data_IF_991119861632
#
_entry.id   IF_991119861632
#
_cell.length_a   1.000
_cell.length_b   1.000
_cell.length_c   1.000
_cell.angle_alpha   90.00
_cell.angle_beta   90.00
_cell.angle_gamma   90.00
#
_symmetry.space_group_name_H-M   'P 1'
#
loop_
_entity.id
_entity.type
_entity.pdbx_description
1 polymer ?
#
# COMPACT_ATOMS: atom_id res chain seq x y z
N UNK A 1 50.54 9.18 -21.09
CA UNK A 1 50.21 9.36 -19.94
C UNK A 1 48.52 10.41 -20.10
N UNK A 2 47.48 9.58 -21.04
CA UNK A 2 46.31 10.27 -21.51
C UNK A 2 45.49 9.17 -21.28
N UNK A 3 45.98 7.59 -20.93
CA UNK A 3 44.53 6.71 -20.83
C UNK A 3 44.78 6.66 -19.27
N UNK A 4 45.52 6.66 -18.22
CA UNK A 4 45.15 6.99 -16.94
C UNK A 4 44.05 7.79 -16.41
N UNK A 5 44.13 8.91 -17.39
CA UNK A 5 42.94 10.07 -17.21
C UNK A 5 41.98 10.03 -17.59
N UNK A 6 41.44 9.13 -18.52
CA UNK A 6 40.49 8.65 -18.98
C UNK A 6 39.84 7.27 -18.03
N UNK A 7 40.35 6.77 -17.72
CA UNK A 7 39.83 5.35 -17.04
C UNK A 7 39.27 6.44 -15.48
N UNK A 8 40.24 6.87 -15.00
CA UNK A 8 39.70 7.88 -13.82
C UNK A 8 38.17 8.54 -13.71
N UNK A 9 38.49 9.15 -15.28
CA UNK A 9 36.81 10.14 -15.68
C UNK A 9 35.85 8.76 -15.61
N UNK A 10 36.21 8.15 -16.39
CA UNK A 10 34.88 6.81 -16.36
C UNK A 10 34.40 6.40 -15.53
N UNK A 11 35.65 6.10 -14.07
CA UNK A 11 35.15 5.46 -13.14
C UNK A 11 34.38 6.49 -12.04
N UNK A 12 35.12 7.83 -12.24
CA UNK A 12 34.55 8.47 -11.30
C UNK A 12 33.08 8.81 -11.79
N UNK A 13 32.83 8.96 -13.12
CA UNK A 13 31.35 8.62 -13.56
C UNK A 13 30.23 7.80 -13.34
N UNK A 14 30.86 6.44 -13.24
CA UNK A 14 30.13 5.00 -12.92
C UNK A 14 29.49 5.53 -11.47
N UNK A 15 31.08 5.62 -10.63
CA UNK A 15 30.31 6.09 -9.12
C UNK A 15 29.59 7.50 -9.40
N UNK A 16 29.40 8.33 -9.70
CA UNK A 16 28.68 9.65 -9.74
C UNK A 16 27.07 9.08 -10.07
N UNK A 17 26.74 7.99 -11.17
CA UNK A 17 25.77 7.50 -11.38
C UNK A 17 24.93 6.68 -10.21
N UNK A 18 25.89 5.77 -9.89
CA UNK A 18 25.76 4.88 -8.44
C UNK A 18 24.87 5.60 -7.18
N UNK A 19 25.62 6.37 -7.05
CA UNK A 19 25.44 7.28 -6.27
C UNK A 19 23.71 7.67 -6.03
N UNK A 20 23.77 8.89 -7.30
CA UNK A 20 22.11 9.15 -7.64
C UNK A 20 20.85 8.29 -7.65
N UNK A 21 21.29 6.59 -7.99
CA UNK A 21 20.03 5.75 -8.12
C UNK A 21 19.58 5.32 -6.74
N UNK A 22 20.91 5.03 -5.82
CA UNK A 22 20.77 4.67 -4.28
C UNK A 22 19.82 6.02 -3.67
N UNK A 23 20.26 7.15 -3.51
CA UNK A 23 19.74 8.16 -3.07
C UNK A 23 17.88 8.73 -3.59
N UNK A 24 17.88 8.26 -5.04
CA UNK A 24 16.12 8.21 -5.31
C UNK A 24 15.61 6.92 -4.33
N UNK A 25 16.07 5.90 -4.77
CA UNK A 25 15.28 4.94 -4.32
C UNK A 25 15.31 4.63 -2.82
N UNK A 26 15.98 5.46 -1.87
CA UNK A 26 15.78 6.07 -0.74
C UNK A 26 14.86 6.97 -0.52
N UNK A 27 14.67 7.82 -1.08
CA UNK A 27 14.02 8.60 -1.15
C UNK A 27 12.56 8.15 -1.58
N UNK A 28 12.33 7.29 -2.59
CA UNK A 28 10.62 6.82 -3.12
C UNK A 28 10.27 6.00 -1.58
N UNK A 29 10.82 5.46 -1.03
CA UNK A 29 10.93 4.46 -0.05
C UNK A 29 10.32 5.01 1.22
N UNK A 30 11.01 6.17 1.12
CA UNK A 30 11.09 7.09 2.51
C UNK A 30 8.83 8.11 2.67
N UNK A 31 9.54 8.08 0.75
CA UNK A 31 7.64 8.49 0.90
C UNK A 31 6.48 7.88 0.84
N UNK A 32 7.25 6.36 0.14
CA UNK A 32 5.92 5.35 0.55
C UNK A 32 5.43 4.89 1.64
N UNK A 33 6.74 5.20 2.83
CA UNK A 33 6.34 4.79 4.38
C UNK A 33 5.48 6.23 5.34
N UNK A 34 5.76 7.33 4.52
CA UNK A 34 5.04 8.32 5.39
C UNK A 34 3.49 7.96 4.33
N UNK A 35 3.31 7.66 3.32
CA UNK A 35 1.73 7.33 2.88
C UNK A 35 1.29 6.29 3.68
N UNK A 36 2.14 4.81 4.02
CA UNK A 36 1.59 4.03 4.76
C UNK A 36 1.18 4.72 6.43
N UNK A 37 2.21 4.86 7.01
CA UNK A 37 1.81 5.81 8.29
C UNK A 37 0.37 6.65 8.40
N UNK A 38 0.44 7.70 7.82
CA UNK A 38 -0.92 7.97 6.96
C UNK A 38 -1.48 6.89 7.19
N UNK A 39 -2.17 6.07 6.27
CA UNK A 39 -3.11 5.25 6.22
C UNK A 39 -3.42 4.28 7.26
N UNK A 40 -2.74 3.86 7.91
CA UNK A 40 -2.47 3.36 9.68
C UNK A 40 -3.20 3.82 10.63
N UNK A 41 -2.98 5.22 10.58
CA UNK A 41 -3.01 6.26 11.21
C UNK A 41 -4.81 6.48 11.50
N UNK A 42 -5.04 6.43 9.98
CA UNK A 42 -6.59 6.73 9.66
C UNK A 42 -7.79 5.49 9.58
N UNK A 43 -7.19 4.72 8.96
CA UNK A 43 -7.96 3.40 8.59
C UNK A 43 -8.33 2.62 9.95
N UNK A 44 -9.91 1.82 9.57
CA UNK A 44 -10.56 1.39 10.92
C UNK A 44 -9.62 -0.11 11.15
N UNK A 45 -9.12 -0.43 9.98
CA UNK A 45 -8.72 -2.24 9.65
C UNK A 45 -7.33 -1.63 8.51
N UNK A 46 -6.31 -2.54 9.23
CA UNK A 46 -4.84 -2.60 8.50
C UNK A 46 -4.63 -4.17 8.55
N UNK A 47 -4.40 -5.13 7.35
CA UNK A 47 -3.63 -6.20 7.11
C UNK A 47 -3.10 -6.11 6.13
N UNK A 48 -2.27 -7.29 5.84
CA UNK A 48 -1.43 -8.17 5.35
C UNK A 48 -2.07 -9.23 4.46
N UNK A 49 -2.48 -8.95 3.12
CA UNK A 49 -3.52 -9.95 2.07
C UNK A 49 -3.27 -10.65 0.78
N UNK A 50 -3.62 -11.20 0.21
CA UNK A 50 -3.49 -11.47 -0.65
C UNK A 50 -5.17 -11.83 -1.86
N UNK A 51 -5.10 -10.72 -2.18
CA UNK A 51 -6.49 -10.96 -3.19
C UNK A 51 -6.20 -12.07 -3.88
N UNK A 52 -7.77 -13.03 -3.97
CA UNK A 52 -8.15 -14.14 -4.65
C UNK A 52 -9.03 -14.19 -5.55
N UNK A 53 -9.85 -13.00 -5.52
CA UNK A 53 -11.12 -13.01 -6.37
C UNK A 53 -11.31 -11.66 -6.29
N UNK A 54 -11.86 -11.22 -7.43
CA UNK A 54 -12.22 -9.98 -8.05
C UNK A 54 -13.75 -10.00 -8.64
N UNK A 55 -14.89 -9.58 -7.87
CA UNK A 55 -15.89 -9.80 -8.85
C UNK A 55 -16.87 -8.00 -8.90
N UNK A 56 -16.99 -7.91 -10.75
CA UNK A 56 -17.26 -6.62 -11.13
C UNK A 56 -19.06 -6.31 -11.45
N UNK A 57 -19.66 -5.06 -10.92
CA UNK A 57 -20.70 -5.23 -10.96
C UNK A 57 -20.85 -3.32 -11.99
N UNK A 58 -21.88 -3.34 -13.11
CA UNK A 58 -21.94 -2.19 -13.54
C UNK A 58 -23.05 -1.23 -12.55
N UNK A 59 -23.09 -0.57 -12.20
CA UNK A 59 -23.98 0.69 -11.50
C UNK A 59 -24.68 1.52 -12.15
N UNK A 60 -26.20 1.98 -11.62
CA UNK A 60 -26.53 2.53 -12.80
C UNK A 60 -26.43 4.47 -12.94
N UNK A 61 -25.72 4.49 -11.88
CA UNK A 61 -24.88 6.31 -11.37
C UNK A 61 -23.69 6.18 -12.18
N UNK A 62 -23.09 5.06 -13.62
CA UNK A 62 -21.76 5.24 -14.09
C UNK A 62 -20.77 4.93 -13.78
N UNK A 63 -21.07 4.35 -12.26
CA UNK A 63 -20.32 4.32 -11.33
C UNK A 63 -19.71 2.22 -11.67
N UNK A 64 -18.69 1.99 -11.40
CA UNK A 64 -18.68 0.70 -11.48
C UNK A 64 -18.37 0.02 -9.60
N UNK A 65 -18.52 -1.06 -9.30
CA UNK A 65 -18.66 -1.63 -8.34
C UNK A 65 -17.87 -2.89 -8.21
N UNK A 66 -16.50 -2.93 -7.60
CA UNK A 66 -15.75 -4.33 -7.56
C UNK A 66 -16.10 -4.76 -6.08
N UNK A 67 -16.36 -5.80 -5.94
CA UNK A 67 -16.16 -6.93 -4.41
C UNK A 67 -14.96 -7.30 -4.79
N UNK A 68 -13.77 -7.04 -3.93
CA UNK A 68 -12.65 -7.96 -3.61
C UNK A 68 -12.71 -8.66 -2.78
N UNK A 69 -12.35 -10.01 -2.78
CA UNK A 69 -12.21 -11.06 -1.62
C UNK A 69 -10.50 -11.58 -1.52
N UNK A 70 -10.31 -11.10 -0.48
CA UNK A 70 -8.89 -11.53 -0.23
C UNK A 70 -8.80 -12.31 1.00
N UNK A 71 -7.30 -13.28 0.75
CA UNK A 71 -6.87 -14.15 2.16
C UNK A 71 -6.09 -12.96 3.35
N UNK A 72 -6.21 -13.09 4.58
CA UNK A 72 -5.36 -12.47 5.76
C UNK A 72 -4.30 -13.62 6.05
N UNK A 73 -3.42 -12.61 5.64
CA UNK A 73 -2.18 -13.28 6.26
C UNK A 73 -1.66 -13.30 7.67
N UNK A 74 -2.04 -11.70 7.81
CA UNK A 74 -1.97 -11.49 9.21
C UNK A 74 -2.59 -9.99 9.17
N UNK A 75 -3.79 -9.56 10.35
CA UNK A 75 -4.34 -8.89 11.05
C UNK A 75 -3.04 -7.85 11.61
N UNK A 76 -3.44 -6.42 11.83
CA UNK A 76 -2.20 -5.54 12.66
C UNK A 76 -2.81 -4.34 12.93
N UNK A 77 -4.30 -4.42 12.73
CA UNK A 77 -5.04 -3.35 13.25
C UNK A 77 -6.84 -3.72 12.88
N UNK A 78 -7.63 -3.98 13.71
CA UNK A 78 -9.05 -4.23 13.63
C UNK A 78 -9.19 -5.60 14.29
N UNK A 79 -10.44 -6.45 13.86
CA UNK A 79 -10.78 -7.58 14.57
C UNK A 79 -10.02 -8.23 13.12
N UNK A 80 -9.56 -9.35 13.41
CA UNK A 80 -8.98 -10.85 13.04
C UNK A 80 -9.71 -11.55 12.35
N UNK A 81 -9.59 -11.67 11.11
CA UNK A 81 -10.59 -12.62 10.38
C UNK A 81 -9.41 -13.63 9.46
N UNK A 82 -9.81 -14.82 8.58
CA UNK A 82 -9.33 -15.61 7.75
C UNK A 82 -9.24 -15.31 6.03
N UNK A 83 -10.05 -14.52 6.07
CA UNK A 83 -10.71 -13.96 4.64
C UNK A 83 -11.63 -12.62 5.03
N UNK A 84 -11.50 -11.94 4.24
CA UNK A 84 -12.54 -10.66 3.69
C UNK A 84 -12.49 -10.50 2.32
N UNK A 85 -13.89 -9.97 2.93
CA UNK A 85 -14.24 -8.80 1.62
C UNK A 85 -14.67 -7.34 1.77
N UNK A 86 -14.61 -6.63 0.65
CA UNK A 86 -14.45 -5.44 0.62
C UNK A 86 -14.84 -4.47 -0.51
N UNK A 87 -15.69 -3.69 -0.70
CA UNK A 87 -16.10 -2.92 -1.52
C UNK A 87 -14.83 -1.65 -2.30
N UNK A 88 -15.28 -1.56 -3.51
CA UNK A 88 -14.08 -0.20 -4.02
C UNK A 88 -15.41 0.25 -5.04
N UNK A 89 -15.50 1.90 -5.65
CA UNK A 89 -15.99 2.01 -6.30
C UNK A 89 -15.28 3.06 -7.09
N UNK A 90 -15.12 2.69 -8.54
CA UNK A 90 -14.30 3.59 -9.36
C UNK A 90 -15.15 3.85 -10.64
N UNK A 91 -14.85 4.99 -11.26
CA UNK A 91 -15.74 5.13 -12.41
C UNK A 91 -15.77 4.41 -13.46
N UNK A 92 -16.76 4.44 -14.36
CA UNK A 92 -16.70 3.31 -15.60
C UNK A 92 -15.71 3.38 -16.43
N UNK A 93 -14.89 2.03 -16.62
CA UNK A 93 -14.24 2.05 -17.79
C UNK A 93 -12.39 2.08 -17.00
N UNK A 94 -12.33 2.69 -15.43
CA UNK A 94 -11.02 2.36 -14.98
C UNK A 94 -10.86 0.96 -14.55
N UNK A 95 -10.02 0.09 -15.12
CA UNK A 95 -9.68 -1.20 -14.93
C UNK A 95 -8.97 -1.58 -13.54
N UNK A 96 -9.17 -2.40 -13.21
CA UNK A 96 -8.84 -2.96 -11.50
C UNK A 96 -8.07 -4.02 -11.92
N UNK A 97 -6.81 -3.98 -11.55
CA UNK A 97 -5.74 -4.73 -12.08
C UNK A 97 -5.78 -5.75 -10.52
N UNK A 98 -5.82 -7.12 -11.18
CA UNK A 98 -5.54 -8.38 -10.14
C UNK A 98 -4.25 -8.57 -9.87
N UNK A 99 -3.97 -8.19 -8.76
CA UNK A 99 -2.50 -8.89 -8.86
C UNK A 99 -2.81 -10.35 -7.16
N UNK A 100 -1.91 -11.02 -7.72
CA UNK A 100 -2.17 -12.33 -6.38
C UNK A 100 -0.82 -11.79 -5.64
N UNK A 101 0.19 -10.68 -5.75
CA UNK A 101 1.32 -10.65 -4.73
C UNK A 101 0.63 -10.02 -3.63
N UNK A 102 0.97 -10.23 -2.40
CA UNK A 102 0.43 -9.92 -1.11
C UNK A 102 0.31 -8.40 -0.83
N UNK A 103 0.03 -7.11 -0.37
CA UNK A 103 -0.10 -6.59 -0.16
C UNK A 103 -0.40 -5.87 1.10
N UNK A 104 -0.02 -4.92 1.97
CA UNK A 104 -0.55 -4.23 2.72
C UNK A 104 -2.07 -3.99 2.54
N UNK A 105 -3.17 -3.63 3.29
CA UNK A 105 -4.11 -3.23 2.85
C UNK A 105 -4.59 -2.58 3.89
N UNK A 106 -5.19 -1.40 3.97
CA UNK A 106 -5.80 -0.19 4.70
C UNK A 106 -7.18 0.36 4.21
N UNK A 107 -8.18 -0.16 5.49
CA UNK A 107 -9.71 0.20 4.77
C UNK A 107 -10.14 0.51 6.07
N UNK A 108 -11.63 1.15 5.80
CA UNK A 108 -12.55 1.98 6.42
C UNK A 108 -13.89 0.84 6.37
N UNK A 109 -14.62 0.79 8.00
CA UNK A 109 -15.42 0.33 8.06
C UNK A 109 -17.04 1.22 7.99
N UNK A 110 -17.89 0.59 7.22
CA UNK A 110 -19.11 1.43 7.60
C UNK A 110 -19.67 1.53 8.33
N UNK A 111 -21.01 1.76 8.58
CA UNK A 111 -21.62 2.14 10.09
C UNK A 111 -22.41 0.26 10.20
N UNK A 112 -22.66 -0.22 8.94
CA UNK A 112 -23.32 -1.32 8.98
C UNK A 112 -21.87 -2.66 9.13
N UNK A 113 -20.99 -2.08 9.16
CA UNK A 113 -19.42 -3.02 9.30
C UNK A 113 -18.72 -3.48 8.40
N UNK A 114 -19.31 -3.37 7.04
CA UNK A 114 -18.78 -3.76 5.80
C UNK A 114 -17.60 -2.79 5.71
N UNK A 115 -16.38 -3.43 4.87
CA UNK A 115 -15.35 -3.08 4.88
C UNK A 115 -15.04 -2.46 2.99
N UNK A 116 -14.72 -1.08 3.01
CA UNK A 116 -14.53 -0.38 1.88
C UNK A 116 -13.14 0.34 1.78
N UNK A 117 -12.79 0.34 0.16
CA UNK A 117 -11.65 1.05 0.09
C UNK A 117 -11.79 2.22 -0.45
N UNK A 118 -11.31 3.19 0.75
CA UNK A 118 -11.36 4.74 0.66
C UNK A 118 -10.62 5.71 0.12
N UNK A 119 -9.98 5.44 -0.65
CA UNK A 119 -9.19 6.04 -2.13
C UNK A 119 -7.47 5.42 -2.00
N UNK A 120 -7.23 6.01 -3.33
CA UNK A 120 -5.61 6.22 -2.92
C UNK A 120 -4.93 6.64 -1.80
N UNK A 121 -3.99 4.87 -2.08
CA UNK A 121 -3.00 5.18 -0.33
C UNK A 121 -3.90 4.23 0.38
N UNK A 122 -4.80 3.36 0.02
CA UNK A 122 -4.94 1.99 0.73
C UNK A 122 -4.81 0.82 0.28
N UNK A 123 -3.46 0.70 -0.32
CA UNK A 123 -2.65 -0.54 -0.74
C UNK A 123 -1.47 -0.02 -1.06
N UNK A 124 -0.44 -0.81 -0.21
CA UNK A 124 0.60 -0.55 -0.22
C UNK A 124 1.76 -1.93 -0.75
N UNK A 125 2.42 -1.94 -1.41
CA UNK A 125 3.48 -3.17 -1.52
C UNK A 125 4.07 -3.75 -0.51
N UNK A 126 4.69 -4.60 -0.03
CA UNK A 126 5.38 -4.98 0.86
C UNK A 126 6.78 -4.38 0.59
N UNK A 127 7.59 -3.51 1.07
CA UNK A 127 8.77 -3.01 0.70
C UNK A 127 9.74 -3.59 2.35
N UNK A 128 11.05 -3.77 2.14
CA UNK A 128 11.87 -3.57 3.59
C UNK A 128 11.72 -3.05 4.52
N UNK A 129 11.66 -1.22 4.04
CA UNK A 129 11.01 -0.24 4.93
C UNK A 129 9.52 -0.31 5.20
N UNK A 130 8.69 -0.59 5.05
CA UNK A 130 7.33 -0.89 5.70
C UNK A 130 7.33 -1.93 6.50
N UNK A 131 8.12 -3.56 6.36
CA UNK A 131 7.85 -4.42 6.38
C UNK A 131 8.72 -4.41 7.92
N UNK A 132 9.88 -4.09 8.04
CA UNK A 132 10.23 -3.22 9.25
C UNK A 132 9.81 -2.85 10.33
N UNK A 133 9.30 -1.21 9.47
CA UNK A 133 8.19 -0.25 10.53
C UNK A 133 7.13 -1.13 11.01
N UNK A 134 6.26 -1.83 10.57
CA UNK A 134 5.20 -2.63 11.03
C UNK A 134 5.80 -3.61 11.87
N UNK A 135 6.92 -4.12 11.92
CA UNK A 135 7.71 -5.14 13.02
C UNK A 135 7.21 -4.55 14.15
N UNK A 136 8.29 -3.31 13.66
CA UNK A 136 9.21 -2.50 14.99
C UNK A 136 7.62 -1.81 15.84
N UNK A 137 6.75 -1.58 15.10
CA UNK A 137 5.28 -0.84 15.57
C UNK A 137 3.97 -1.77 15.90
N UNK A 138 4.14 -3.03 15.45
CA UNK A 138 3.04 -3.96 16.05
C UNK A 138 2.10 -3.20 16.54
N UNK A 139 2.44 -2.81 18.02
CA UNK A 139 1.73 -2.55 19.15
C UNK A 139 1.45 -1.44 19.17
N UNK A 140 1.51 -0.49 18.73
CA UNK A 140 1.11 0.87 18.54
C UNK A 140 -0.11 1.04 17.59
N UNK A 141 0.19 0.20 16.21
CA UNK A 141 -0.37 0.01 15.34
C UNK A 141 -2.20 -0.48 15.63
N UNK A 142 -1.99 -1.07 16.20
CA UNK A 142 -3.37 -1.88 17.23
C UNK A 142 -3.87 -1.05 18.25
N UNK A 143 -3.08 0.16 18.77
CA UNK A 143 -3.70 1.28 19.63
C UNK A 143 -3.98 2.56 18.84
N UNK A 144 -4.06 2.92 17.62
CA UNK A 144 -4.39 3.91 17.18
C UNK A 144 -5.50 4.14 16.56
N UNK A 145 -5.61 4.78 17.33
CA UNK A 145 -7.20 5.81 16.98
C UNK A 145 -7.58 6.61 15.69
N UNK A 146 -8.54 6.71 15.39
CA UNK A 146 -8.97 7.20 13.67
C UNK A 146 -9.33 8.92 14.32
N UNK A 147 -8.36 9.55 14.11
CA UNK A 147 -8.61 11.14 13.18
C UNK A 147 -9.52 10.98 11.86
N UNK A 148 -10.78 11.38 12.43
CA UNK A 148 -11.89 11.65 11.20
C UNK A 148 -11.58 12.68 10.16
N UNK A 149 -11.60 11.67 8.92
CA UNK A 149 -11.88 12.78 7.75
C UNK A 149 -11.66 11.66 6.30
N UNK A 150 -10.81 10.72 6.68
CA UNK A 150 -10.49 9.40 5.39
C UNK A 150 -11.92 8.17 5.20
N UNK A 151 -12.32 8.15 6.28
CA UNK A 151 -13.37 6.80 7.05
C UNK A 151 -14.53 7.24 7.06
N UNK A 152 -14.94 8.63 6.46
CA UNK A 152 -15.95 9.27 6.84
C UNK A 152 -16.82 9.75 5.99
#
# INVERSE_FOLDING_TARGET
MKIFSQLKALIAHTILLSLNFCANAQHTDLLELDGFRKAVSRADYLAKVKIIKVDSFQEADGFQRHIFIADVITTYKGTTHKQISYDMFVEKGEDVMFNSAPIYLALCKSLSGSYYWPGTGSEFKPTPVIDAWVNENRDSIKLTRKPAAWCD
#
